data_IF_247677881266
#
_entry.id   IF_247677881266
#
_cell.length_a   1.000
_cell.length_b   1.000
_cell.length_c   1.000
_cell.angle_alpha   90.00
_cell.angle_beta   90.00
_cell.angle_gamma   90.00
#
_symmetry.space_group_name_H-M   'P 1'
#
loop_
_entity.id
_entity.type
_entity.pdbx_description
1 polymer ?
#
# COMPACT_ATOMS: atom_id res chain seq x y z
N UNK A 1 16.05 32.41 34.37
CA UNK A 1 17.39 32.72 33.23
C UNK A 1 17.48 31.25 33.07
N UNK A 2 17.62 30.77 31.85
CA UNK A 2 18.07 29.80 30.84
C UNK A 2 18.11 28.41 31.29
N UNK A 3 17.14 27.38 31.33
CA UNK A 3 17.76 26.08 31.11
C UNK A 3 18.59 25.48 30.18
N UNK A 4 19.59 25.30 30.21
CA UNK A 4 20.58 24.90 29.35
C UNK A 4 19.49 23.38 28.65
N UNK A 5 19.03 24.28 27.27
CA UNK A 5 18.84 23.06 26.54
C UNK A 5 20.35 22.47 25.92
N UNK A 6 21.23 21.64 26.47
CA UNK A 6 22.45 21.20 25.47
C UNK A 6 22.40 19.87 26.50
N UNK A 7 21.46 18.73 25.54
CA UNK A 7 21.42 17.73 25.72
C UNK A 7 21.16 17.23 23.87
N UNK A 8 21.71 16.27 23.43
CA UNK A 8 21.52 15.67 22.39
C UNK A 8 21.79 15.95 20.96
N UNK A 9 22.83 16.69 20.84
CA UNK A 9 23.78 16.56 19.84
C UNK A 9 24.42 15.30 20.08
N UNK A 10 24.64 13.97 19.91
CA UNK A 10 25.55 13.15 19.83
C UNK A 10 26.40 13.35 18.77
N UNK A 11 27.68 13.76 19.06
CA UNK A 11 28.69 13.85 17.83
C UNK A 11 28.42 13.07 16.76
N UNK A 12 27.75 13.17 15.56
CA UNK A 12 27.39 12.58 14.41
C UNK A 12 28.55 13.09 13.76
N UNK A 13 29.87 12.41 13.48
CA UNK A 13 30.82 12.53 12.56
C UNK A 13 30.79 11.98 11.75
N UNK A 14 30.28 12.41 10.24
CA UNK A 14 30.10 12.42 8.85
C UNK A 14 31.33 11.53 8.35
N UNK A 15 31.30 10.14 8.23
CA UNK A 15 31.94 9.12 7.76
C UNK A 15 32.38 8.98 6.51
N UNK A 16 31.61 9.03 5.73
CA UNK A 16 31.28 9.31 4.08
C UNK A 16 30.24 8.49 3.38
N UNK A 17 30.59 7.88 2.13
CA UNK A 17 29.91 7.16 1.17
C UNK A 17 30.30 5.68 1.30
N UNK A 18 29.16 4.68 1.17
CA UNK A 18 29.46 3.12 1.66
C UNK A 18 28.28 2.81 -0.11
N UNK A 19 28.98 2.08 -0.83
CA UNK A 19 27.83 1.26 -1.96
C UNK A 19 27.89 -0.01 -1.73
N UNK A 20 26.58 -0.79 -1.81
CA UNK A 20 26.96 -2.04 -1.35
C UNK A 20 25.48 -2.19 -2.19
N UNK A 21 25.49 -3.61 -2.95
CA UNK A 21 24.60 -4.14 -3.79
C UNK A 21 23.85 -3.20 -5.06
N UNK A 22 24.54 -1.88 -4.92
CA UNK A 22 23.88 -1.02 -6.10
C UNK A 22 23.09 0.29 -5.46
N UNK A 23 22.93 -0.12 -4.14
CA UNK A 23 22.30 1.26 -3.37
C UNK A 23 23.51 1.48 -3.01
N UNK A 24 23.45 3.13 -2.50
CA UNK A 24 24.39 4.05 -2.14
C UNK A 24 24.02 4.39 -0.83
N UNK A 25 24.74 4.15 0.07
CA UNK A 25 24.33 4.88 1.59
C UNK A 25 25.75 6.49 2.39
N UNK A 26 25.01 6.96 3.09
CA UNK A 26 26.04 8.08 3.72
C UNK A 26 26.40 7.42 5.44
N UNK A 27 27.16 7.25 5.66
CA UNK A 27 27.67 6.55 7.02
C UNK A 27 28.02 7.93 7.72
N UNK A 28 27.35 7.61 8.94
CA UNK A 28 27.93 8.47 10.09
C UNK A 28 28.41 7.49 11.27
N UNK A 29 29.19 8.11 12.08
CA UNK A 29 29.40 7.35 13.48
C UNK A 29 28.55 8.45 14.49
N UNK A 30 27.71 7.64 15.44
CA UNK A 30 27.26 8.26 16.48
C UNK A 30 27.29 7.68 17.53
N UNK A 31 27.97 9.00 18.89
CA UNK A 31 28.26 8.30 19.79
C UNK A 31 27.25 8.53 20.84
N UNK A 32 26.81 6.78 21.13
CA UNK A 32 25.75 6.71 22.25
C UNK A 32 25.85 6.50 23.59
N UNK A 33 25.82 6.68 25.16
CA UNK A 33 25.65 6.09 26.02
C UNK A 33 25.31 4.51 26.18
N UNK A 34 26.00 3.72 26.53
CA UNK A 34 25.85 2.62 26.84
C UNK A 34 24.78 2.31 27.95
N UNK A 35 23.79 2.08 27.97
CA UNK A 35 22.94 1.14 29.23
C UNK A 35 23.67 0.00 29.12
N UNK A 36 24.79 0.09 29.53
CA UNK A 36 25.11 -1.51 30.24
C UNK A 36 24.18 -1.58 32.14
N UNK A 37 22.84 -2.32 31.22
CA UNK A 37 22.57 -2.62 32.72
C UNK A 37 23.27 -3.92 33.30
N UNK A 38 23.53 -3.54 34.83
CA UNK A 38 24.65 -4.12 35.59
C UNK A 38 23.80 -5.09 35.41
N UNK A 39 24.45 -6.67 35.19
CA UNK A 39 24.12 -7.99 35.77
C UNK A 39 23.94 -7.99 37.13
N UNK A 40 22.58 -7.62 37.98
CA UNK A 40 21.44 -8.13 38.84
C UNK A 40 22.34 -9.33 39.22
N UNK A 41 22.94 -8.68 40.58
CA UNK A 41 23.41 -10.03 41.59
C UNK A 41 22.33 -10.67 41.88
N UNK A 42 22.60 -12.09 41.63
CA UNK A 42 21.80 -13.16 41.82
C UNK A 42 21.54 -12.85 43.71
N UNK A 43 19.99 -13.67 43.65
CA UNK A 43 19.79 -13.74 45.36
C UNK A 43 20.32 -14.09 46.06
N UNK A 44 21.46 -14.04 47.01
CA UNK A 44 22.13 -14.01 47.54
C UNK A 44 23.38 -13.87 48.37
N UNK A 45 23.58 -12.09 48.51
CA UNK A 45 24.42 -11.47 49.12
C UNK A 45 24.13 -10.37 49.43
N UNK A 46 24.07 -10.14 50.80
CA UNK A 46 24.43 -8.61 51.63
C UNK A 46 25.40 -8.18 51.33
N UNK A 47 25.53 -6.78 50.24
CA UNK A 47 26.36 -5.91 50.38
C UNK A 47 25.45 -4.98 49.67
N UNK A 48 25.84 -3.69 50.50
CA UNK A 48 25.42 -1.92 50.31
C UNK A 48 26.22 -2.17 48.79
N UNK A 49 24.60 -1.54 47.98
CA UNK A 49 25.69 -0.88 46.24
C UNK A 49 25.94 -0.15 46.55
N UNK A 50 27.85 -0.31 46.19
CA UNK A 50 29.04 0.53 46.29
C UNK A 50 28.56 1.65 45.34
N UNK A 51 28.84 3.32 46.12
CA UNK A 51 28.71 4.25 45.37
C UNK A 51 29.55 4.46 43.75
N UNK A 52 30.44 3.62 44.03
CA UNK A 52 31.98 3.62 42.92
C UNK A 52 31.73 3.01 41.77
N UNK A 53 30.21 2.00 42.05
CA UNK A 53 30.31 0.86 40.57
C UNK A 53 29.30 1.81 39.47
N UNK A 54 28.91 3.21 39.71
CA UNK A 54 28.05 3.96 38.90
C UNK A 54 28.98 5.33 38.31
N UNK A 55 30.40 5.23 38.84
CA UNK A 55 31.09 7.09 38.62
C UNK A 55 32.09 6.45 37.20
N UNK A 56 31.37 5.75 36.07
CA UNK A 56 32.00 5.67 34.84
C UNK A 56 31.16 6.07 34.17
N UNK A 57 30.86 7.42 33.05
CA UNK A 57 30.00 7.05 31.60
C UNK A 57 30.63 6.06 30.74
N UNK A 58 30.29 5.40 30.36
CA UNK A 58 30.61 4.09 29.14
C UNK A 58 29.40 5.03 27.96
N UNK A 59 30.57 4.82 27.03
CA UNK A 59 30.07 5.50 25.36
C UNK A 59 30.27 4.81 24.49
N UNK A 60 29.58 4.00 24.07
CA UNK A 60 29.75 3.32 22.17
C UNK A 60 29.71 4.03 21.35
N UNK A 61 31.11 4.39 20.23
CA UNK A 61 30.51 4.47 18.76
C UNK A 61 29.82 3.30 18.23
N UNK A 62 28.28 4.32 17.35
CA UNK A 62 27.32 2.95 16.68
C UNK A 62 28.15 3.90 15.05
N UNK A 63 27.75 2.99 14.45
CA UNK A 63 27.78 3.06 12.68
C UNK A 63 26.41 3.24 12.66
N UNK A 64 25.98 4.47 11.98
CA UNK A 64 24.75 5.20 11.27
C UNK A 64 24.73 4.70 9.73
N UNK A 65 24.14 4.35 8.53
CA UNK A 65 23.70 4.36 7.74
C UNK A 65 22.37 5.03 7.05
N UNK A 66 22.28 5.62 6.46
CA UNK A 66 21.15 6.61 5.89
C UNK A 66 21.35 6.00 4.35
N UNK A 67 20.34 5.49 3.58
CA UNK A 67 20.02 5.22 2.26
C UNK A 67 20.11 6.21 1.17
N UNK A 68 20.83 6.47 0.59
CA UNK A 68 20.78 7.75 -0.62
C UNK A 68 20.00 7.53 -1.84
N UNK A 69 20.63 6.48 -2.86
CA UNK A 69 19.94 6.12 -3.89
C UNK A 69 20.15 4.71 -3.77
N UNK A 70 19.14 3.87 -4.60
CA UNK A 70 19.15 2.59 -4.61
C UNK A 70 17.85 2.19 -5.66
N UNK A 71 18.00 0.80 -6.00
CA UNK A 71 17.23 0.52 -7.23
C UNK A 71 15.56 0.40 -6.58
N UNK A 72 14.59 0.06 -7.07
CA UNK A 72 13.15 -0.15 -6.47
C UNK A 72 13.00 -1.55 -5.65
N UNK A 73 13.48 -2.17 -6.08
CA UNK A 73 13.63 -3.34 -5.00
C UNK A 73 14.40 -3.28 -4.20
N UNK A 74 15.62 -2.83 -3.63
CA UNK A 74 16.41 -2.69 -2.74
C UNK A 74 15.36 -1.25 -1.50
N UNK A 75 14.63 -0.62 -2.40
CA UNK A 75 13.75 0.43 -1.83
C UNK A 75 12.76 -0.08 -1.16
N UNK A 76 12.15 -0.94 -1.64
CA UNK A 76 11.08 -1.89 -1.27
C UNK A 76 11.46 -2.86 0.35
N UNK A 77 12.82 -3.64 -0.56
CA UNK A 77 13.74 -3.74 1.01
C UNK A 77 13.57 -3.28 2.28
N UNK A 78 14.09 -1.96 2.17
CA UNK A 78 14.27 -1.16 3.41
C UNK A 78 13.60 -0.93 3.81
N UNK A 79 11.84 -0.81 3.17
CA UNK A 79 10.89 -0.68 3.74
C UNK A 79 10.38 -1.39 4.72
N UNK A 80 10.42 -2.63 4.53
CA UNK A 80 10.19 -3.64 5.18
C UNK A 80 11.33 -4.52 6.09
N UNK A 81 12.53 -4.30 5.76
CA UNK A 81 13.67 -4.97 6.80
C UNK A 81 14.84 -4.01 6.72
N UNK A 82 14.10 -2.53 6.80
CA UNK A 82 15.49 -1.41 6.56
C UNK A 82 15.02 -1.30 8.37
N UNK A 83 16.90 -0.87 8.85
CA UNK A 83 16.63 -1.04 10.27
C UNK A 83 15.94 0.57 10.72
N UNK A 84 14.74 0.48 11.40
CA UNK A 84 14.60 2.29 11.45
C UNK A 84 15.56 3.08 12.56
N UNK A 85 16.01 2.16 13.06
CA UNK A 85 16.79 3.36 14.24
C UNK A 85 17.86 3.88 13.70
N UNK A 86 18.37 3.21 12.21
CA UNK A 86 19.24 3.76 11.39
C UNK A 86 18.71 4.92 10.66
N UNK A 87 17.75 4.75 10.06
CA UNK A 87 17.19 5.82 9.27
C UNK A 87 15.04 6.33 9.36
N UNK A 88 14.98 6.80 10.55
CA UNK A 88 13.25 6.79 10.61
C UNK A 88 12.94 7.76 9.66
N UNK A 89 13.32 8.34 9.56
CA UNK A 89 12.85 9.27 8.17
C UNK A 89 12.49 8.91 6.82
N UNK A 90 13.21 7.59 6.58
CA UNK A 90 13.07 7.03 5.40
C UNK A 90 11.79 6.40 4.88
N UNK A 91 10.97 5.89 5.88
CA UNK A 91 9.47 5.10 5.81
C UNK A 91 8.97 7.02 5.13
N UNK A 92 8.29 7.82 5.65
CA UNK A 92 7.84 9.00 5.75
C UNK A 92 8.31 9.36 4.62
N UNK A 93 9.76 9.69 4.09
CA UNK A 93 10.20 10.39 2.80
C UNK A 93 9.79 9.75 1.42
N UNK A 94 9.80 8.28 1.60
CA UNK A 94 9.78 7.37 0.36
C UNK A 94 7.97 7.40 0.23
N UNK A 95 7.30 7.16 1.16
CA UNK A 95 5.51 7.42 0.94
C UNK A 95 5.53 9.03 0.45
N UNK A 96 6.09 10.15 0.88
CA UNK A 96 5.93 11.35 0.37
C UNK A 96 6.22 11.67 -0.68
N UNK A 97 7.20 10.96 -1.63
CA UNK A 97 8.01 11.04 -3.13
C UNK A 97 7.80 9.75 -4.34
N UNK A 98 7.63 8.67 -3.80
CA UNK A 98 7.79 7.58 -4.51
C UNK A 98 6.85 7.42 -5.86
N UNK A 99 5.59 8.46 -6.16
CA UNK A 99 5.08 8.75 -7.31
C UNK A 99 5.59 9.39 -8.50
N UNK A 100 6.96 9.83 -7.85
CA UNK A 100 7.94 10.88 -8.52
C UNK A 100 8.79 9.59 -9.65
N UNK A 101 8.77 8.52 -9.23
CA UNK A 101 9.49 7.08 -10.18
C UNK A 101 8.99 6.14 -10.26
N UNK A 102 8.01 5.75 -9.17
CA UNK A 102 6.73 4.61 -9.75
C UNK A 102 5.60 4.86 -9.32
N UNK A 103 4.75 3.73 -9.45
CA UNK A 103 3.06 4.11 -9.87
C UNK A 103 2.56 2.93 -8.33
N UNK A 104 2.19 3.54 -8.16
CA UNK A 104 1.10 3.13 -6.68
C UNK A 104 0.98 1.83 -7.19
N UNK A 105 0.37 1.36 -8.26
CA UNK A 105 -0.28 -0.80 -8.38
C UNK A 105 1.46 -1.24 -8.90
N UNK A 106 2.43 -0.59 -9.15
CA UNK A 106 3.55 -1.05 -9.40
C UNK A 106 4.50 -1.72 -8.18
N UNK A 107 4.47 -0.13 -7.44
CA UNK A 107 5.02 -0.49 -5.79
C UNK A 107 4.30 -1.69 -4.82
N UNK A 108 2.87 -1.29 -5.03
CA UNK A 108 1.88 -3.05 -4.03
C UNK A 108 2.23 -3.82 -4.77
N UNK A 109 2.50 -4.03 -5.83
CA UNK A 109 2.75 -5.33 -6.72
C UNK A 109 4.18 -5.72 -5.87
N UNK A 110 4.96 -5.09 -5.31
CA UNK A 110 6.01 -5.39 -4.62
C UNK A 110 6.51 -5.65 -3.28
N UNK A 111 5.07 -4.98 -2.19
CA UNK A 111 4.97 -4.77 -1.08
C UNK A 111 3.86 -5.99 -0.85
N UNK A 112 3.32 -6.09 -1.53
CA UNK A 112 1.98 -7.01 -1.24
C UNK A 112 2.40 -8.68 -1.75
N UNK A 113 3.04 -9.42 -0.41
CA UNK A 113 2.88 -10.99 -0.70
C UNK A 113 1.64 -11.87 -1.60
N UNK A 114 1.87 -12.62 -2.32
CA UNK A 114 0.54 -13.26 -2.81
C UNK A 114 -0.34 -13.52 -1.89
N UNK A 115 -1.61 -13.51 -1.74
CA UNK A 115 -2.66 -13.74 -1.29
C UNK A 115 -2.32 -15.22 -1.13
N UNK A 116 -2.20 -16.07 0.31
CA UNK A 116 -2.06 -17.94 0.57
C UNK A 116 -3.12 -18.39 0.21
N UNK A 117 -3.32 -19.40 -0.48
CA UNK A 117 -3.75 -20.73 -0.47
C UNK A 117 -4.43 -20.84 0.48
N UNK A 118 -6.05 -21.42 -0.01
CA UNK A 118 -6.87 -21.77 1.27
C UNK A 118 -6.58 -23.00 1.71
N UNK A 119 -5.74 -23.39 3.20
CA UNK A 119 -5.31 -24.78 3.85
C UNK A 119 -6.56 -25.72 3.32
N UNK A 120 -5.49 -27.15 2.76
CA UNK A 120 -6.35 -28.21 2.31
C UNK A 120 -7.10 -28.73 3.59
N UNK A 121 -8.47 -29.14 3.26
CA UNK A 121 -9.20 -29.90 4.45
C UNK A 121 -8.32 -31.00 5.28
N UNK A 122 -7.96 -31.01 6.43
CA UNK A 122 -7.25 -31.99 7.01
C UNK A 122 -5.49 -31.57 7.53
N UNK A 123 -5.23 -31.02 6.63
CA UNK A 123 -3.52 -30.51 6.76
C UNK A 123 -3.24 -29.99 8.09
N UNK A 124 -2.44 -30.45 9.11
CA UNK A 124 -1.80 -29.32 10.64
C UNK A 124 -0.42 -29.04 9.59
N UNK A 125 -0.98 -27.36 9.36
CA UNK A 125 0.40 -26.68 8.93
C UNK A 125 1.64 -26.94 9.75
N UNK A 126 2.49 -27.77 9.82
CA UNK A 126 4.17 -27.68 10.46
C UNK A 126 4.53 -26.93 10.06
N UNK A 127 4.89 -25.93 10.78
CA UNK A 127 5.57 -24.31 10.56
C UNK A 127 6.82 -24.72 11.16
N UNK A 128 7.61 -24.26 10.10
CA UNK A 128 9.21 -24.18 9.78
C UNK A 128 9.62 -22.87 10.87
N UNK A 129 9.68 -22.94 12.17
CA UNK A 129 9.49 -21.95 12.60
C UNK A 129 10.22 -20.54 12.44
N UNK A 130 12.07 -20.67 11.75
CA UNK A 130 12.72 -19.67 11.59
C UNK A 130 12.52 -18.91 10.31
N UNK A 131 11.80 -19.76 9.44
CA UNK A 131 10.78 -18.44 8.38
C UNK A 131 10.08 -17.83 8.85
N UNK A 132 9.21 -18.94 9.25
CA UNK A 132 7.68 -18.26 10.13
C UNK A 132 8.20 -16.76 10.54
N UNK A 133 8.96 -16.73 11.59
CA UNK A 133 9.69 -15.61 12.37
C UNK A 133 9.92 -14.59 11.80
N UNK A 134 10.75 -14.47 10.25
CA UNK A 134 11.13 -13.38 9.65
C UNK A 134 9.77 -13.41 8.73
N UNK A 135 9.40 -14.17 8.31
CA UNK A 135 8.07 -13.89 7.33
C UNK A 135 6.79 -13.01 8.26
N UNK A 136 6.65 -13.17 9.46
CA UNK A 136 6.02 -12.44 10.08
C UNK A 136 6.14 -11.51 10.78
N UNK A 137 7.66 -11.02 11.00
CA UNK A 137 8.46 -9.95 11.38
C UNK A 137 8.28 -8.69 10.03
N UNK A 138 8.33 -9.19 8.70
CA UNK A 138 8.27 -8.83 7.49
C UNK A 138 6.66 -8.19 7.31
N UNK A 139 5.84 -9.11 7.37
CA UNK A 139 4.29 -8.84 7.15
C UNK A 139 3.94 -8.07 7.91
N UNK A 140 4.59 -8.20 9.54
CA UNK A 140 4.02 -6.42 9.99
C UNK A 140 4.43 -5.26 10.02
N UNK A 141 5.47 -5.42 9.18
CA UNK A 141 6.42 -4.23 8.68
C UNK A 141 5.58 -3.69 7.67
N UNK A 142 5.13 -4.83 7.12
CA UNK A 142 4.14 -3.72 5.59
C UNK A 142 3.26 -3.79 6.22
N UNK A 143 2.28 -4.18 7.04
CA UNK A 143 1.08 -3.53 7.61
C UNK A 143 1.44 -2.31 8.21
N UNK A 144 2.46 -2.17 8.89
CA UNK A 144 2.76 -0.64 10.03
C UNK A 144 3.21 0.27 8.67
N UNK A 145 3.48 -0.27 7.45
CA UNK A 145 4.38 0.63 6.40
C UNK A 145 2.85 0.89 5.47
N UNK A 146 1.96 0.30 5.17
CA UNK A 146 0.47 0.42 4.86
C UNK A 146 -0.32 1.73 5.66
N UNK A 147 -0.37 0.83 7.23
CA UNK A 147 -0.64 1.44 8.09
C UNK A 147 -0.67 2.85 7.97
N UNK A 148 0.68 3.60 8.09
CA UNK A 148 0.96 4.75 7.63
C UNK A 148 0.79 5.57 6.26
N UNK A 149 1.16 5.33 5.22
CA UNK A 149 0.82 4.96 4.02
C UNK A 149 -0.68 5.54 4.15
N UNK A 150 -1.89 4.66 4.19
CA UNK A 150 -3.49 5.12 4.40
C UNK A 150 -3.46 5.90 4.88
N UNK A 151 -2.75 6.49 5.92
CA UNK A 151 -3.32 7.66 7.32
C UNK A 151 -2.33 8.82 6.11
N UNK A 152 -1.48 9.47 5.67
CA UNK A 152 -0.75 9.93 5.68
C UNK A 152 -1.12 10.20 4.30
N UNK A 153 -1.50 9.15 3.48
CA UNK A 153 -1.53 10.13 1.79
C UNK A 153 -2.58 8.61 1.09
N UNK A 154 -3.80 9.10 1.84
CA UNK A 154 -4.89 8.24 1.22
C UNK A 154 -5.25 8.32 -0.25
N UNK A 155 -4.88 9.68 -0.96
CA UNK A 155 -5.26 9.89 -2.22
C UNK A 155 -4.44 9.20 -3.14
N UNK A 156 -3.22 8.28 -2.86
CA UNK A 156 -2.55 7.77 -3.71
C UNK A 156 -3.36 6.26 -4.05
N UNK A 157 -4.44 5.90 -3.02
CA UNK A 157 -5.25 4.60 -3.39
C UNK A 157 -6.47 5.44 -4.51
N UNK A 158 -6.49 6.65 -4.53
CA UNK A 158 -7.68 7.24 -5.74
C UNK A 158 -7.96 6.81 -6.71
N UNK A 159 -8.11 5.57 -7.25
CA UNK A 159 -8.48 5.07 -8.55
C UNK A 159 -9.77 4.93 -8.98
N UNK A 160 -10.59 5.90 -9.17
CA UNK A 160 -12.20 5.84 -9.97
C UNK A 160 -12.06 4.95 -11.11
N UNK A 161 -12.74 4.36 -11.34
CA UNK A 161 -14.29 3.98 -10.44
C UNK A 161 -14.00 2.71 -9.61
N UNK A 162 -12.80 1.93 -9.61
CA UNK A 162 -12.39 0.45 -9.23
C UNK A 162 -11.76 0.42 -8.01
N UNK A 163 -11.10 1.59 -7.44
CA UNK A 163 -10.03 1.79 -6.31
C UNK A 163 -9.15 0.27 -6.16
N UNK A 164 -9.05 -0.08 -7.48
CA UNK A 164 -7.76 -1.70 -7.90
C UNK A 164 -6.76 -1.52 -6.40
N UNK A 165 -5.99 -0.58 -6.38
CA UNK A 165 -5.31 -1.10 -5.59
C UNK A 165 -5.98 -0.83 -4.01
N UNK A 166 -6.82 -0.08 -3.76
CA UNK A 166 -7.13 0.07 -2.50
C UNK A 166 -7.72 -1.34 -2.04
N UNK A 167 -8.40 -1.87 -3.25
CA UNK A 167 -8.78 -3.01 -2.76
C UNK A 167 -7.64 -4.20 -2.33
N UNK A 168 -6.62 -4.37 -3.23
CA UNK A 168 -5.96 -5.20 -3.26
C UNK A 168 -5.31 -4.94 -1.86
N UNK A 169 -5.28 -3.58 -0.89
CA UNK A 169 -4.73 -3.17 -0.11
C UNK A 169 -5.81 -3.97 1.04
N UNK A 170 -7.41 -3.92 0.77
CA UNK A 170 -8.16 -4.64 1.97
C UNK A 170 -7.80 -6.10 1.75
N UNK A 171 -7.63 -6.39 0.88
CA UNK A 171 -7.50 -7.56 0.93
C UNK A 171 -6.33 -8.31 1.34
N UNK A 172 -5.46 -7.88 1.29
CA UNK A 172 -4.19 -8.22 1.93
C UNK A 172 -4.48 -7.70 3.81
N UNK A 173 -5.10 -6.84 3.50
CA UNK A 173 -4.67 -6.62 5.35
C UNK A 173 -6.38 -7.65 6.16
N UNK A 174 -6.88 -8.01 5.44
CA UNK A 174 -7.81 -8.91 5.85
C UNK A 174 -7.43 -10.04 6.17
N UNK A 175 -6.41 -10.67 5.56
CA UNK A 175 -5.99 -12.07 6.50
C UNK A 175 -4.95 -12.05 7.10
N UNK A 176 -3.69 -10.94 6.64
CA UNK A 176 -2.64 -10.45 7.20
C UNK A 176 -2.80 -10.11 8.30
N UNK A 177 -3.54 -9.29 8.37
CA UNK A 177 -3.76 -8.57 10.10
C UNK A 177 -5.19 -8.51 10.00
N UNK A 178 -6.18 -9.14 10.70
CA UNK A 178 -7.89 -9.62 10.94
C UNK A 178 -8.64 -8.22 11.69
N UNK A 179 -8.91 -7.56 12.03
CA UNK A 179 -9.59 -6.60 12.81
C UNK A 179 -8.76 -5.56 13.05
N UNK A 180 -7.42 -5.29 12.27
CA UNK A 180 -6.19 -4.63 12.80
C UNK A 180 -7.20 -2.68 12.67
N UNK A 181 -6.24 -1.94 13.11
CA UNK A 181 -6.82 -0.32 13.22
C UNK A 181 -6.66 -0.01 11.59
N UNK A 182 -5.50 -0.66 10.81
CA UNK A 182 -4.96 -0.78 9.39
C UNK A 182 -6.07 -1.46 8.63
N UNK A 183 -6.38 -2.33 8.87
CA UNK A 183 -7.54 -2.85 8.35
C UNK A 183 -9.21 -2.06 7.62
N UNK A 184 -9.26 -1.88 9.08
CA UNK A 184 -10.54 -0.88 9.16
C UNK A 184 -10.23 0.48 8.58
N UNK A 185 -9.29 1.04 9.12
CA UNK A 185 -8.79 2.13 7.81
C UNK A 185 -9.14 1.92 6.49
N UNK A 186 -8.35 1.05 5.58
CA UNK A 186 -8.26 0.59 4.41
C UNK A 186 -9.94 0.53 3.98
N UNK A 187 -10.94 -0.47 4.56
CA UNK A 187 -12.21 -0.78 4.84
C UNK A 187 -13.08 0.80 4.61
N UNK A 188 -12.82 1.32 5.71
CA UNK A 188 -13.28 3.17 5.81
C UNK A 188 -13.28 3.86 4.60
N UNK A 189 -11.86 3.96 4.30
CA UNK A 189 -11.40 4.61 3.14
C UNK A 189 -12.18 4.71 1.56
N UNK A 190 -12.34 3.07 1.56
CA UNK A 190 -13.06 2.56 0.09
C UNK A 190 -14.35 2.92 0.50
N UNK A 191 -15.14 2.87 1.66
CA UNK A 191 -16.80 3.29 1.50
C UNK A 191 -16.69 4.88 1.31
N UNK A 192 -15.69 5.97 2.03
CA UNK A 192 -15.79 7.14 1.61
C UNK A 192 -15.92 7.03 0.38
N UNK A 193 -14.40 6.80 -0.46
CA UNK A 193 -14.58 6.73 -1.90
C UNK A 193 -15.69 6.27 -3.00
N UNK A 194 -16.04 5.28 -2.51
CA UNK A 194 -17.26 4.94 -3.08
C UNK A 194 -18.72 6.20 -2.89
N UNK A 195 -18.77 6.35 -1.44
CA UNK A 195 -19.73 7.65 -1.52
C UNK A 195 -19.60 8.89 -2.33
N UNK A 196 -18.42 9.47 -2.24
CA UNK A 196 -17.98 10.43 -2.99
C UNK A 196 -18.20 10.44 -4.62
N UNK A 197 -17.90 9.48 -5.22
CA UNK A 197 -18.09 8.72 -6.45
C UNK A 197 -19.43 8.42 -7.37
N UNK A 198 -20.23 8.06 -5.86
CA UNK A 198 -21.97 8.27 -6.34
C UNK A 198 -22.27 9.10 -6.44
N UNK A 199 -21.90 10.06 -5.36
CA UNK A 199 -22.61 11.69 -4.90
C UNK A 199 -21.75 12.65 -6.88
N UNK A 200 -21.08 12.52 -7.24
CA UNK A 200 -20.39 13.07 -8.50
C UNK A 200 -21.10 12.70 -9.66
N UNK A 201 -21.74 11.23 -9.43
CA UNK A 201 -22.88 10.98 -10.53
C UNK A 201 -24.15 11.40 -10.55
N UNK A 202 -24.50 11.93 -9.36
CA UNK A 202 -26.04 12.23 -9.15
C UNK A 202 -25.79 14.02 -9.25
N UNK A 203 -24.53 14.85 -9.20
CA UNK A 203 -24.52 16.19 -9.56
C UNK A 203 -23.95 16.39 -10.77
N UNK A 204 -23.77 15.40 -11.77
CA UNK A 204 -23.79 15.96 -12.95
C UNK A 204 -24.90 15.91 -14.00
N UNK A 205 -25.52 16.94 -14.45
CA UNK A 205 -27.13 16.60 -14.63
C UNK A 205 -26.67 16.98 -16.30
N UNK A 206 -28.05 16.29 -17.59
CA UNK A 206 -27.44 15.71 -18.55
C UNK A 206 -27.28 16.86 -19.07
N UNK A 207 -25.94 16.82 -19.87
CA UNK A 207 -25.90 17.87 -20.77
C UNK A 207 -26.31 17.79 -22.57
N UNK A 208 -27.47 18.99 -22.19
CA UNK A 208 -27.93 20.05 -23.41
C UNK A 208 -28.48 18.63 -24.50
N UNK A 209 -29.54 18.18 -24.89
CA UNK A 209 -30.40 18.03 -26.08
C UNK A 209 -30.63 19.05 -26.52
N UNK A 210 -30.14 19.71 -27.97
CA UNK A 210 -31.10 21.28 -27.71
C UNK A 210 -32.54 20.80 -28.84
N UNK A 211 -33.68 21.28 -27.73
CA UNK A 211 -34.94 21.17 -28.07
C UNK A 211 -35.09 21.82 -29.78
N UNK A 212 -35.85 20.81 -30.30
CA UNK A 212 -35.67 21.53 -31.64
C UNK A 212 -37.22 22.05 -31.47
N UNK A 213 -37.45 23.48 -31.87
CA UNK A 213 -38.79 23.97 -31.60
C UNK A 213 -40.12 23.41 -32.65
N UNK A 214 -41.15 22.98 -31.31
CA UNK A 214 -42.03 22.91 -32.03
C UNK A 214 -43.20 23.88 -33.02
N UNK A 215 -42.59 23.64 -34.19
CA UNK A 215 -43.26 25.03 -34.66
C UNK A 215 -43.45 24.66 -36.32
N UNK A 216 -44.07 23.16 -36.44
CA UNK A 216 -44.37 23.40 -37.60
C UNK A 216 -46.02 22.51 -37.42
N UNK A 217 -47.03 23.14 -36.52
CA UNK A 217 -48.42 22.62 -36.74
C UNK A 217 -49.34 23.65 -37.06
N UNK A 218 -49.16 23.46 -38.46
CA UNK A 218 -49.97 23.95 -39.66
C UNK A 218 -49.90 23.19 -41.11
N UNK A 219 -51.43 22.96 -40.92
CA UNK A 219 -51.70 22.29 -42.33
C UNK A 219 -51.41 21.71 -43.32
N UNK A 220 -51.76 20.32 -43.66
CA UNK A 220 -52.21 19.72 -44.61
C UNK A 220 -53.47 18.41 -44.10
N UNK A 221 -54.32 18.78 -45.05
CA UNK A 221 -55.90 18.17 -44.97
C UNK A 221 -55.23 16.60 -45.41
N UNK A 222 -55.60 15.85 -44.49
CA UNK A 222 -56.31 14.55 -45.20
C UNK A 222 -57.07 14.48 -46.39
N UNK A 223 -56.98 13.66 -47.52
CA UNK A 223 -57.75 13.13 -48.62
C UNK A 223 -58.01 11.79 -48.07
N UNK A 224 -58.99 11.17 -48.19
CA UNK A 224 -59.38 9.43 -48.02
C UNK A 224 -58.30 8.54 -48.71
N UNK A 225 -59.10 7.55 -48.65
CA UNK A 225 -58.98 6.27 -48.55
C UNK A 225 -58.40 5.88 -50.75
N UNK A 226 -57.42 4.72 -50.48
CA UNK A 226 -57.36 3.93 -51.43
C UNK A 226 -57.11 2.63 -51.47
N UNK A 227 -57.95 1.52 -50.98
CA UNK A 227 -57.48 0.19 -51.19
C UNK A 227 -56.98 -0.62 -52.50
N UNK A 228 -55.71 -0.87 -52.92
CA UNK A 228 -54.81 -1.70 -54.00
C UNK A 228 -54.55 -2.90 -53.23
N UNK A 229 -55.23 -3.96 -53.98
CA UNK A 229 -54.46 -5.77 -53.82
C UNK A 229 -53.32 -5.80 -54.18
N UNK A 230 -52.91 -6.66 -53.52
CA UNK A 230 -51.72 -7.75 -53.98
C UNK A 230 -50.37 -7.53 -54.66
N UNK A 231 -49.50 -8.04 -54.01
CA UNK A 231 -48.82 -9.14 -54.92
C UNK A 231 -47.55 -9.63 -54.15
N UNK A 232 -47.25 -10.81 -54.33
CA UNK A 232 -46.51 -11.65 -53.63
C UNK A 232 -45.00 -11.30 -54.58
N UNK A 233 -44.01 -11.06 -53.69
CA UNK A 233 -42.79 -11.24 -54.09
C UNK A 233 -41.69 -11.96 -52.86
N UNK A 234 -41.42 -13.15 -53.89
CA UNK A 234 -40.39 -14.42 -53.40
C UNK A 234 -39.30 -13.94 -52.27
N UNK A 235 -39.10 -14.74 -51.03
CA UNK A 235 -37.50 -15.02 -50.39
C UNK A 235 -36.66 -15.86 -51.65
N UNK A 236 -35.49 -14.96 -52.27
CA UNK A 236 -34.70 -16.43 -52.47
C UNK A 236 -33.75 -17.03 -51.60
N UNK A 237 -34.32 -18.20 -51.38
CA UNK A 237 -33.66 -19.07 -50.88
C UNK A 237 -32.17 -19.77 -51.37
N UNK A 238 -31.39 -19.85 -50.44
CA UNK A 238 -29.81 -20.19 -50.94
C UNK A 238 -28.92 -20.83 -49.97
N UNK A 239 -29.21 -22.33 -49.70
CA UNK A 239 -28.14 -23.26 -49.39
C UNK A 239 -27.44 -23.13 -47.72
N UNK A 240 -28.21 -23.73 -46.58
CA UNK A 240 -27.53 -24.94 -46.49
C UNK A 240 -26.45 -25.40 -46.20
N UNK A 241 -25.93 -25.48 -44.65
CA UNK A 241 -25.16 -26.54 -44.36
C UNK A 241 -23.73 -26.19 -43.75
N UNK A 242 -23.42 -26.12 -42.61
CA UNK A 242 -22.81 -26.98 -41.65
C UNK A 242 -22.55 -26.70 -40.35
N UNK A 243 -23.30 -27.58 -39.88
CA UNK A 243 -23.03 -28.06 -38.24
C UNK A 243 -21.55 -28.60 -37.88
N UNK A 244 -21.40 -28.77 -36.38
CA UNK A 244 -20.02 -29.57 -36.25
C UNK A 244 -18.89 -28.64 -35.65
N UNK A 245 -18.27 -28.07 -34.62
CA UNK A 245 -17.95 -28.61 -33.64
C UNK A 245 -17.28 -28.16 -32.61
N UNK A 246 -17.31 -28.13 -31.03
CA UNK A 246 -16.28 -27.70 -30.05
C UNK A 246 -15.03 -28.84 -29.74
N UNK A 247 -14.35 -29.02 -29.57
CA UNK A 247 -14.16 -29.86 -28.38
C UNK A 247 -13.19 -28.63 -27.10
N UNK A 248 -13.98 -29.10 -25.99
CA UNK A 248 -12.95 -28.70 -24.63
C UNK A 248 -12.27 -29.79 -24.89
N UNK A 249 -10.56 -29.48 -24.33
CA UNK A 249 -9.69 -30.12 -23.16
C UNK A 249 -8.92 -29.92 -22.67
#
# INVERSE_FOLDING_TARGET
RTAGKELALAPLQDWGEETEDGAVYSVSLRRQRSQRRSPAEGPGGSQAPSPIANTFLHYRTSKVRVLRAARLERLVGELVSGDREQDPSFVPAFLATYRTFVPTARLLGFLLPPVPPPPPPGVEIKKTAVQDLSFNKNLRAVVSVLGSWLQDHPQDFRDPPAHSDLGSVRTFLGWAAPGSAEAQKAEKLLEDFLEEAEREQEEEPPQDLPELPKLLTQTLQRPARRKRKGSCLKVPSSWTSAWTRWPSS
#
